data_IF_705816103680
#
_entry.id   IF_705816103680
#
_cell.length_a   1.000
_cell.length_b   1.000
_cell.length_c   1.000
_cell.angle_alpha   90.00
_cell.angle_beta   90.00
_cell.angle_gamma   90.00
#
_symmetry.space_group_name_H-M   'P 1'
#
loop_
_entity.id
_entity.type
_entity.pdbx_description
1 polymer ?
#
# COMPACT_ATOMS: atom_id res chain seq x y z
N UNK A 1 7.37 -8.72 -13.79
CA UNK A 1 7.90 -9.78 -13.29
C UNK A 1 7.31 -11.02 -13.23
N UNK A 2 7.61 -12.24 -12.71
CA UNK A 2 6.55 -13.48 -12.49
C UNK A 2 6.17 -13.38 -11.53
N UNK A 3 5.06 -13.42 -11.29
CA UNK A 3 3.78 -13.22 -10.11
C UNK A 3 4.43 -13.33 -8.79
N UNK A 4 5.38 -14.90 -8.47
CA UNK A 4 5.89 -15.11 -7.40
C UNK A 4 6.79 -14.31 -6.84
N UNK A 5 7.91 -13.47 -7.74
CA UNK A 5 8.58 -12.55 -7.02
C UNK A 5 8.13 -11.16 -6.80
N UNK A 6 6.89 -10.93 -7.11
CA UNK A 6 6.36 -9.45 -6.98
C UNK A 6 5.67 -9.91 -5.43
N UNK A 7 5.23 -10.61 -4.62
CA UNK A 7 4.51 -11.20 -3.70
C UNK A 7 5.85 -11.07 -2.99
N UNK A 8 6.64 -12.17 -3.26
CA UNK A 8 7.83 -11.79 -1.91
C UNK A 8 8.54 -10.49 -1.62
N UNK A 9 9.01 -9.64 -3.01
CA UNK A 9 8.83 -8.34 -2.35
C UNK A 9 7.59 -6.97 -2.18
N UNK A 10 6.52 -7.69 -1.78
CA UNK A 10 5.42 -7.00 -1.27
C UNK A 10 5.13 -7.47 0.17
N UNK A 11 5.92 -8.83 0.32
CA UNK A 11 6.28 -9.65 1.98
C UNK A 11 7.13 -8.66 2.70
N UNK A 12 8.15 -8.25 1.70
CA UNK A 12 9.04 -7.46 2.38
C UNK A 12 9.19 -6.12 2.48
N UNK A 13 8.46 -6.08 1.43
CA UNK A 13 8.83 -3.93 1.59
C UNK A 13 7.27 -3.11 1.91
N UNK A 14 6.38 -3.66 2.65
CA UNK A 14 5.09 -3.30 3.19
C UNK A 14 5.84 -3.23 4.52
N UNK A 15 6.00 -4.34 5.17
CA UNK A 15 6.55 -4.05 6.47
C UNK A 15 7.86 -3.25 7.02
N UNK A 16 8.51 -2.86 6.03
CA UNK A 16 9.51 -2.34 6.17
C UNK A 16 8.96 -0.71 6.32
N UNK A 17 7.78 -0.69 5.28
CA UNK A 17 6.90 0.79 5.66
C UNK A 17 6.08 1.10 6.57
N UNK A 18 6.07 0.14 6.99
CA UNK A 18 5.42 0.01 8.01
C UNK A 18 5.35 0.39 9.62
N UNK A 19 6.92 -0.09 9.58
CA UNK A 19 7.85 0.42 10.90
C UNK A 19 7.56 1.43 11.37
N UNK A 20 7.54 2.68 10.81
CA UNK A 20 7.37 4.14 10.75
C UNK A 20 5.86 4.68 10.92
N UNK A 21 5.17 3.45 10.76
CA UNK A 21 3.79 4.42 10.31
C UNK A 21 3.31 5.31 11.36
N UNK A 22 3.34 4.98 12.83
CA UNK A 22 3.36 5.89 13.83
C UNK A 22 3.24 7.18 14.06
N UNK A 23 4.93 7.28 13.44
CA UNK A 23 5.78 8.29 13.74
C UNK A 23 6.15 9.65 12.59
N UNK A 24 4.98 8.69 11.13
CA UNK A 24 5.05 9.79 9.79
C UNK A 24 3.92 9.12 9.19
N UNK A 25 2.99 9.36 9.65
CA UNK A 25 1.35 8.15 8.71
C UNK A 25 1.35 9.17 7.09
N UNK A 26 1.64 9.74 6.78
CA UNK A 26 1.79 10.91 5.53
C UNK A 26 2.75 10.30 4.96
N UNK A 27 3.93 9.86 5.27
CA UNK A 27 4.83 9.06 5.18
C UNK A 27 4.75 7.62 4.83
N UNK A 28 4.02 6.89 5.31
CA UNK A 28 3.66 5.39 5.33
C UNK A 28 2.64 5.67 4.09
N UNK A 29 1.84 6.31 4.07
CA UNK A 29 0.60 6.63 2.88
C UNK A 29 0.71 6.60 1.72
N UNK A 30 1.52 7.87 1.54
CA UNK A 30 2.36 8.19 0.20
C UNK A 30 3.37 6.95 -0.34
N UNK A 31 4.46 6.38 0.44
CA UNK A 31 5.34 4.99 0.26
C UNK A 31 4.43 3.79 -0.17
N UNK A 32 2.99 3.80 0.43
CA UNK A 32 2.23 2.73 0.33
C UNK A 32 1.69 3.03 -1.03
N UNK A 33 0.91 4.01 -1.69
CA UNK A 33 0.81 4.27 -2.54
C UNK A 33 1.35 4.21 -3.59
N UNK A 34 2.89 4.98 -3.47
CA UNK A 34 3.89 4.87 -4.87
C UNK A 34 4.44 2.80 -5.33
N UNK A 35 4.34 2.46 -3.98
CA UNK A 35 4.46 0.89 -4.05
C UNK A 35 3.65 0.55 -4.66
N UNK A 36 2.66 0.48 -5.11
CA UNK A 36 1.35 -0.27 -6.02
C UNK A 36 1.22 0.54 -7.05
N UNK A 37 1.52 1.88 -7.34
CA UNK A 37 1.53 2.32 -8.83
C UNK A 37 2.85 1.97 -9.62
N UNK A 38 3.70 1.47 -8.39
CA UNK A 38 4.79 0.66 -9.56
C UNK A 38 4.64 -0.55 -9.86
N UNK A 39 3.45 -1.22 -9.33
CA UNK A 39 3.14 -2.67 -9.64
C UNK A 39 2.09 -2.67 -10.97
N UNK A 40 0.50 -2.04 -10.42
CA UNK A 40 -0.15 -1.79 -11.63
C UNK A 40 0.09 0.18 -12.08
N UNK A 41 0.30 -0.20 -13.49
CA UNK A 41 0.21 0.80 -14.36
C UNK A 41 -1.14 1.75 -14.32
N UNK A 42 -2.34 1.12 -13.97
CA UNK A 42 -3.49 1.97 -13.92
C UNK A 42 -4.13 1.93 -12.72
N UNK A 43 -3.95 3.11 -11.76
CA UNK A 43 -5.08 3.08 -10.61
C UNK A 43 -5.65 4.72 -12.02
N UNK A 44 -7.00 3.94 -11.37
CA UNK A 44 -8.02 5.48 -12.17
C UNK A 44 -8.11 6.25 -11.06
N UNK A 45 -6.61 7.49 -12.20
CA UNK A 45 -6.63 9.00 -11.54
C UNK A 45 -7.64 9.35 -10.78
N UNK A 46 -8.61 9.08 -11.01
CA UNK A 46 -9.81 9.78 -10.12
C UNK A 46 -9.85 9.00 -8.42
N UNK A 47 -9.66 8.37 -7.90
CA UNK A 47 -9.41 7.12 -7.03
C UNK A 47 -8.25 7.69 -5.96
N UNK A 48 -7.15 8.11 -6.81
CA UNK A 48 -5.67 8.54 -6.01
C UNK A 48 -5.97 9.16 -4.97
N UNK A 49 -6.52 10.20 -4.52
CA UNK A 49 -6.88 10.94 -3.03
C UNK A 49 -7.88 10.22 -2.33
N UNK A 50 -8.79 9.27 -2.70
CA UNK A 50 -9.67 8.69 -1.97
C UNK A 50 -8.30 7.70 -1.26
N UNK A 51 -8.00 6.59 -2.05
CA UNK A 51 -6.94 5.64 -1.80
C UNK A 51 -5.72 6.46 -0.75
N UNK A 52 -5.15 7.66 -1.24
CA UNK A 52 -4.52 8.49 -0.34
C UNK A 52 -5.23 8.55 0.87
N UNK A 53 -6.01 8.98 1.06
CA UNK A 53 -7.00 9.33 2.44
C UNK A 53 -7.32 8.17 3.68
N UNK A 54 -7.77 7.36 2.53
CA UNK A 54 -7.80 5.67 3.37
C UNK A 54 -6.47 5.21 3.52
N UNK A 55 -5.11 4.98 2.99
CA UNK A 55 -4.52 4.62 3.63
C UNK A 55 -3.91 5.84 4.92
N UNK A 56 -3.86 6.93 4.59
CA UNK A 56 -3.64 7.90 5.73
C UNK A 56 -3.72 7.18 7.17
N UNK A 57 -5.45 7.59 7.04
CA UNK A 57 -6.45 6.87 8.09
C UNK A 57 -5.78 5.37 8.73
N UNK A 58 -5.56 4.81 7.81
CA UNK A 58 -5.01 3.41 8.75
C UNK A 58 -4.23 3.14 9.19
N UNK A 59 -2.92 4.03 8.17
CA UNK A 59 -1.44 4.36 9.03
C UNK A 59 -1.24 5.09 10.60
N UNK A 60 -2.46 5.96 10.64
CA UNK A 60 -2.64 6.33 12.02
C UNK A 60 -2.77 5.76 12.84
N UNK A 61 -4.57 5.01 12.70
CA UNK A 61 -5.01 4.04 13.63
C UNK A 61 -5.06 2.54 13.29
N UNK A 62 -5.09 2.44 12.05
CA UNK A 62 -5.33 0.82 11.69
C UNK A 62 -4.52 -0.26 12.15
N UNK A 63 -4.66 -1.52 12.29
CA UNK A 63 -3.50 -2.54 12.22
C UNK A 63 -3.21 -2.95 11.21
N UNK A 64 -2.08 -3.45 10.92
CA UNK A 64 -0.81 -3.94 9.92
C UNK A 64 -1.79 -4.73 9.15
N UNK A 65 -2.35 -5.33 9.68
CA UNK A 65 -2.98 -6.31 8.48
C UNK A 65 -4.41 -5.78 7.88
N UNK A 66 -5.01 -4.80 8.50
CA UNK A 66 -5.96 -4.31 7.45
C UNK A 66 -5.10 -2.96 6.79
N UNK A 67 -3.98 -2.62 6.59
CA UNK A 67 -3.02 -1.83 5.73
C UNK A 67 -3.21 -2.92 4.83
N UNK A 68 -2.43 -4.01 4.97
CA UNK A 68 -2.04 -4.84 3.73
C UNK A 68 -3.34 -5.48 3.58
N UNK A 69 -4.54 -5.78 3.72
CA UNK A 69 -5.87 -6.17 3.08
C UNK A 69 -5.82 -5.16 2.41
N UNK A 70 -6.63 -3.61 2.42
CA UNK A 70 -6.56 -2.44 1.86
C UNK A 70 -5.57 -2.45 0.73
N UNK A 71 -4.59 -2.44 0.85
CA UNK A 71 -3.24 -2.89 0.00
C UNK A 71 -3.94 -3.40 -1.16
N UNK A 72 -3.76 -5.10 -0.86
CA UNK A 72 -3.92 -5.62 -2.01
C UNK A 72 -4.89 -6.13 -2.63
N UNK A 73 -6.29 -5.39 -1.84
CA UNK A 73 -8.10 -5.04 -2.39
C UNK A 73 -7.35 -3.74 -3.37
N UNK A 74 -6.75 -3.28 -3.55
CA UNK A 74 -6.38 -1.40 -4.23
C UNK A 74 -5.75 -1.82 -5.65
N UNK A 75 -4.55 -2.41 -5.67
CA UNK A 75 -3.21 -3.12 -5.71
C UNK A 75 -3.26 -4.15 -6.77
N UNK A 76 -4.18 -5.36 -6.06
CA UNK A 76 -3.18 -6.87 -6.62
C UNK A 76 -4.60 -7.31 -6.74
N UNK A 77 -5.77 -7.03 -7.29
CA UNK A 77 -6.69 -7.72 -7.67
C UNK A 77 -7.04 -9.06 -8.35
N UNK A 78 -6.04 -9.50 -8.33
CA UNK A 78 -5.73 -11.11 -9.69
C UNK A 78 -4.18 -11.62 -8.99
N UNK A 79 -3.56 -11.51 -8.35
CA UNK A 79 -3.22 -11.92 -7.42
C UNK A 79 -2.87 -13.41 -6.47
#
# INVERSE_FOLDING_TARGET
MSKPFERITLNITIPIILRSRKKAPERCARNLMELGENIVVSVNTAKKHEVYTTLLQLCIDGTQQQIIEYFYKIYIQDL
#
